data_IF_024945724418
#
_entry.id   IF_024945724418
#
_cell.length_a   1.000
_cell.length_b   1.000
_cell.length_c   1.000
_cell.angle_alpha   90.00
_cell.angle_beta   90.00
_cell.angle_gamma   90.00
#
_symmetry.space_group_name_H-M   'P 1'
#
loop_
_entity.id
_entity.type
_entity.pdbx_description
1 polymer ?
#
# COMPACT_ATOMS: atom_id res chain seq x y z
N UNK A 1 10.70 0.88 -14.51
CA UNK A 1 9.42 0.59 -14.03
C UNK A 1 9.64 -0.80 -13.31
N UNK A 2 9.81 -1.88 -13.72
CA UNK A 2 9.86 -3.29 -13.56
C UNK A 2 10.92 -3.40 -11.98
N UNK A 3 11.78 -2.29 -11.75
CA UNK A 3 12.25 -2.71 -10.63
C UNK A 3 11.85 -1.59 -9.95
N UNK A 4 11.43 -0.47 -9.63
CA UNK A 4 10.08 0.41 -8.84
C UNK A 4 9.53 -0.88 -8.19
N UNK A 5 8.65 -1.75 -9.22
CA UNK A 5 7.43 -2.28 -8.72
C UNK A 5 8.54 -3.36 -8.18
N UNK A 6 9.55 -3.91 -8.36
CA UNK A 6 10.06 -5.43 -7.59
C UNK A 6 10.64 -4.64 -6.06
N UNK A 7 11.06 -3.21 -6.12
CA UNK A 7 10.99 -2.36 -4.57
C UNK A 7 9.96 -2.34 -3.55
N UNK A 8 8.68 -2.00 -4.37
CA UNK A 8 7.56 -1.94 -3.95
C UNK A 8 6.98 -3.34 -3.27
N UNK A 9 6.95 -4.24 -4.17
CA UNK A 9 6.42 -5.52 -4.19
C UNK A 9 7.48 -6.06 -2.83
N UNK A 10 8.87 -5.97 -2.83
CA UNK A 10 9.53 -6.62 -1.74
C UNK A 10 9.50 -5.79 -0.38
N UNK A 11 8.91 -4.48 -0.38
CA UNK A 11 8.51 -3.99 0.96
C UNK A 11 6.99 -4.41 1.12
N UNK A 12 6.06 -4.95 0.61
CA UNK A 12 5.38 -4.98 0.32
C UNK A 12 5.20 -6.67 1.47
N UNK A 13 5.81 -7.42 0.37
CA UNK A 13 6.00 -8.74 1.45
C UNK A 13 6.76 -8.69 2.18
N UNK A 14 7.93 -8.47 2.24
CA UNK A 14 9.16 -8.53 3.60
C UNK A 14 8.49 -7.53 4.59
N UNK A 15 8.46 -6.16 4.22
CA UNK A 15 7.76 -5.71 5.64
C UNK A 15 6.30 -6.00 6.11
N UNK A 16 5.35 -6.25 5.19
CA UNK A 16 4.33 -6.86 5.55
C UNK A 16 4.05 -8.26 6.33
N UNK A 17 5.21 -9.03 6.21
CA UNK A 17 5.49 -9.77 6.83
C UNK A 17 6.29 -10.21 8.20
N UNK A 18 6.89 -9.04 8.00
CA UNK A 18 7.60 -8.38 9.52
C UNK A 18 6.48 -7.83 10.70
N UNK A 19 5.99 -7.06 10.00
CA UNK A 19 4.54 -6.45 10.54
C UNK A 19 3.65 -7.26 11.24
N UNK A 20 3.45 -8.20 10.41
CA UNK A 20 2.28 -8.71 10.78
C UNK A 20 2.67 -9.96 12.05
N UNK A 21 4.59 -10.37 11.98
CA UNK A 21 5.25 -11.15 12.84
C UNK A 21 5.30 -10.53 14.05
N UNK A 22 5.52 -8.83 14.12
CA UNK A 22 5.00 -8.37 15.30
C UNK A 22 4.00 -8.15 15.75
N UNK A 23 2.91 -7.84 14.97
CA UNK A 23 1.55 -7.72 15.59
C UNK A 23 1.25 -9.48 16.33
N UNK A 24 1.43 -10.34 15.86
CA UNK A 24 1.62 -11.51 16.25
C UNK A 24 2.10 -12.13 17.96
N UNK A 25 3.23 -11.33 17.81
CA UNK A 25 4.23 -11.63 18.76
C UNK A 25 3.59 -10.31 20.06
N UNK A 26 3.55 -9.59 19.78
CA UNK A 26 3.50 -8.06 20.95
C UNK A 26 1.89 -8.39 20.76
N UNK A 27 1.33 -8.47 21.47
CA UNK A 27 -0.50 -8.58 21.71
C UNK A 27 -0.38 -7.08 22.52
N UNK A 28 -0.50 -5.54 21.72
CA UNK A 28 -0.89 -4.85 22.03
C UNK A 28 -2.30 -4.36 22.17
N UNK A 29 -3.04 -3.91 22.99
CA UNK A 29 -4.40 -3.82 22.71
C UNK A 29 -4.65 -2.38 22.26
N UNK A 30 -5.52 -1.96 21.38
CA UNK A 30 -6.10 -1.08 20.59
C UNK A 30 -6.45 0.23 21.85
N UNK A 31 -6.26 1.87 21.32
CA UNK A 31 -6.30 2.64 22.10
C UNK A 31 -7.47 2.78 22.58
N UNK A 32 -9.19 2.71 22.47
CA UNK A 32 -10.31 2.33 22.22
C UNK A 32 -10.65 1.48 23.63
N UNK A 33 -10.13 -0.19 23.51
CA UNK A 33 -10.27 -0.80 24.87
C UNK A 33 -9.30 -0.13 26.33
N UNK A 34 -8.19 0.39 25.36
CA UNK A 34 -7.70 0.36 27.24
C UNK A 34 -8.29 1.31 27.86
N UNK A 35 -8.46 3.48 26.73
CA UNK A 35 -8.93 4.09 27.84
C UNK A 35 -10.20 3.84 27.68
N UNK A 36 -11.29 2.85 27.33
CA UNK A 36 -12.55 3.01 27.43
C UNK A 36 -13.46 3.49 26.52
N UNK A 37 -14.50 2.44 25.73
CA UNK A 37 -15.14 2.70 24.35
C UNK A 37 -16.09 3.60 24.75
N UNK A 38 -16.60 4.57 26.16
CA UNK A 38 -17.20 5.63 26.37
C UNK A 38 -16.10 6.90 26.08
N UNK A 39 -15.07 6.86 26.54
CA UNK A 39 -14.28 8.08 26.35
C UNK A 39 -13.18 8.32 25.03
N UNK A 40 -13.94 7.22 24.02
CA UNK A 40 -13.23 7.09 22.47
C UNK A 40 -14.31 7.29 21.16
N UNK A 41 -14.37 7.83 20.27
CA UNK A 41 -14.91 7.62 19.21
C UNK A 41 -14.16 7.17 18.09
N UNK A 42 -14.37 5.78 17.81
CA UNK A 42 -13.89 5.16 16.95
C UNK A 42 -14.23 5.04 15.45
N UNK A 43 -13.52 5.28 14.25
CA UNK A 43 -14.16 5.83 12.96
C UNK A 43 -14.00 4.72 11.97
N UNK A 44 -15.12 3.73 12.01
CA UNK A 44 -15.14 2.53 10.81
C UNK A 44 -15.42 1.47 12.12
N UNK A 45 -14.83 0.14 12.04
CA UNK A 45 -14.68 -1.05 12.40
C UNK A 45 -13.71 -1.11 13.64
N UNK A 46 -14.11 -0.91 14.72
CA UNK A 46 -13.54 -1.75 15.76
C UNK A 46 -13.26 -2.88 16.35
N UNK A 47 -11.41 -2.58 15.68
CA UNK A 47 -10.71 -4.10 16.03
C UNK A 47 -9.76 -3.76 17.31
N UNK A 48 -10.05 -5.05 17.96
CA UNK A 48 -9.75 -5.11 19.53
C UNK A 48 -8.25 -5.51 19.98
N UNK A 49 -7.35 -6.54 18.67
CA UNK A 49 -6.17 -6.61 18.91
C UNK A 49 -4.93 -6.08 17.83
N UNK A 50 -3.93 -6.32 18.48
CA UNK A 50 -2.47 -6.42 17.48
C UNK A 50 -2.33 -5.12 16.65
N UNK A 51 -2.35 -4.14 17.80
CA UNK A 51 -2.27 -2.54 17.37
C UNK A 51 -1.34 -2.20 16.67
N UNK A 52 0.46 -2.46 17.29
CA UNK A 52 1.02 -2.28 17.00
C UNK A 52 2.09 -3.10 15.89
N UNK A 53 2.71 -2.79 14.96
CA UNK A 53 3.16 -1.43 14.36
C UNK A 53 1.57 -0.74 13.49
N UNK A 54 1.55 0.36 12.98
CA UNK A 54 0.62 0.74 12.39
C UNK A 54 0.90 -0.04 10.49
N UNK A 55 0.60 -0.97 10.02
CA UNK A 55 0.49 -1.05 8.51
C UNK A 55 0.34 0.41 7.49
N UNK A 56 -0.23 0.87 7.58
CA UNK A 56 -0.67 2.62 7.29
C UNK A 56 0.90 3.19 7.06
N UNK A 57 1.35 3.39 8.50
CA UNK A 57 2.57 4.24 8.81
C UNK A 57 3.48 3.44 7.96
N UNK A 58 3.81 2.57 7.90
CA UNK A 58 4.97 1.01 7.42
C UNK A 58 5.13 1.56 6.04
N UNK A 59 3.55 1.53 5.37
CA UNK A 59 4.03 1.37 3.87
C UNK A 59 3.63 2.94 3.35
N UNK A 60 3.34 4.12 3.96
CA UNK A 60 3.34 5.88 3.66
C UNK A 60 4.93 5.78 3.80
N UNK A 61 5.54 5.26 5.37
CA UNK A 61 6.86 5.71 4.90
C UNK A 61 7.94 5.07 4.26
N UNK A 62 7.71 3.75 3.75
CA UNK A 62 8.24 3.06 2.91
C UNK A 62 8.20 3.33 1.37
N UNK A 63 7.05 4.47 0.99
CA UNK A 63 6.94 5.23 -0.24
C UNK A 63 7.73 6.17 0.12
N UNK A 64 7.70 6.70 1.14
CA UNK A 64 8.73 7.89 0.98
C UNK A 64 10.36 7.52 1.08
N UNK A 65 10.50 7.00 2.32
CA UNK A 65 12.05 6.56 1.55
C UNK A 65 12.20 6.12 -0.07
N UNK A 66 11.23 5.80 -0.68
CA UNK A 66 11.72 4.61 -1.82
C UNK A 66 11.43 6.04 -2.80
N UNK A 67 10.86 7.17 -2.33
CA UNK A 67 10.74 8.36 -3.68
C UNK A 67 11.67 9.18 -3.23
N UNK A 68 12.26 9.48 -1.37
CA UNK A 68 13.81 10.24 -1.44
C UNK A 68 15.06 9.38 -2.25
N UNK A 69 14.77 7.86 -1.65
CA UNK A 69 15.89 7.56 -2.66
C UNK A 69 16.54 7.59 -4.05
N UNK A 70 14.96 7.66 -4.81
CA UNK A 70 15.37 7.70 -6.35
C UNK A 70 16.15 8.73 -6.55
N UNK A 71 16.08 10.35 -5.81
CA UNK A 71 16.75 11.58 -6.11
C UNK A 71 18.64 10.82 -6.19
N UNK A 72 18.75 10.20 -5.36
CA UNK A 72 20.47 9.47 -5.64
C UNK A 72 20.41 8.53 -6.68
N UNK A 73 20.35 8.10 -7.40
CA UNK A 73 20.14 6.77 -8.31
C UNK A 73 19.92 6.83 -9.54
N UNK A 74 20.29 7.84 -9.96
CA UNK A 74 19.93 8.25 -11.57
C UNK A 74 19.12 9.18 -12.18
N UNK A 75 18.76 10.24 -13.62
CA UNK A 75 18.35 10.61 -14.77
C UNK A 75 17.20 10.89 -14.85
N UNK A 76 16.78 12.22 -15.20
CA UNK A 76 15.31 12.36 -15.06
C UNK A 76 14.63 11.79 -16.17
N UNK A 77 14.58 10.94 -16.79
CA UNK A 77 14.24 10.25 -17.95
C UNK A 77 12.43 9.61 -18.00
N UNK A 78 11.90 9.88 -16.68
CA UNK A 78 10.63 9.76 -16.59
C UNK A 78 10.06 11.11 -15.94
N UNK A 79 8.98 11.98 -16.78
CA UNK A 79 8.51 13.45 -16.02
C UNK A 79 7.70 13.54 -14.45
N UNK A 80 6.94 11.88 -14.63
CA UNK A 80 6.38 11.42 -12.98
C UNK A 80 7.14 10.99 -12.02
N UNK A 81 8.04 10.31 -12.69
CA UNK A 81 9.27 9.93 -11.70
C UNK A 81 10.24 10.96 -11.08
N UNK A 82 10.25 11.75 -11.92
CA UNK A 82 11.57 13.16 -12.08
C UNK A 82 10.39 14.29 -10.69
N UNK A 83 9.30 14.08 -10.42
CA UNK A 83 8.35 14.80 -10.10
C UNK A 83 8.34 14.51 -8.65
N UNK A 84 7.95 13.37 -8.13
CA UNK A 84 8.49 12.98 -6.65
C UNK A 84 9.54 13.01 -5.92
N UNK A 85 10.36 12.62 -6.77
CA UNK A 85 12.09 13.08 -6.54
C UNK A 85 12.20 14.38 -6.49
N UNK A 86 11.69 15.65 -7.21
CA UNK A 86 11.74 17.39 -6.41
C UNK A 86 11.14 17.29 -5.28
N UNK A 87 12.08 18.78 -5.05
CA UNK A 87 11.87 19.48 -3.70
C UNK A 87 9.90 19.10 -3.62
N UNK A 88 9.42 19.60 -4.60
CA UNK A 88 7.93 19.97 -3.95
C UNK A 88 7.22 18.55 -4.18
N UNK A 89 7.49 17.84 -4.97
CA UNK A 89 6.82 16.47 -4.83
C UNK A 89 7.55 15.71 -3.60
N UNK A 90 8.39 15.51 -3.33
CA UNK A 90 8.99 15.22 -1.88
C UNK A 90 8.54 15.73 -0.60
N UNK A 91 8.64 17.20 -0.64
CA UNK A 91 6.98 17.93 0.47
C UNK A 91 6.13 17.12 0.47
N UNK A 92 5.09 17.32 -0.62
CA UNK A 92 3.96 16.82 -0.80
C UNK A 92 4.03 15.02 -0.50
N UNK A 93 4.77 14.52 -0.95
CA UNK A 93 4.85 13.10 0.03
C UNK A 93 5.31 12.50 1.12
N UNK A 94 6.14 13.61 1.81
CA UNK A 94 6.22 13.60 3.13
C UNK A 94 5.05 14.26 3.92
N UNK A 95 4.21 14.54 3.64
CA UNK A 95 3.06 15.66 4.25
C UNK A 95 1.77 14.08 3.92
N UNK A 96 1.95 13.64 2.67
CA UNK A 96 1.11 12.24 2.72
C UNK A 96 0.93 11.16 3.32
N UNK A 97 2.82 11.11 3.90
CA UNK A 97 3.27 10.15 4.74
C UNK A 97 2.59 10.57 6.20
N UNK A 98 2.76 11.69 6.58
CA UNK A 98 2.44 12.22 8.25
C UNK A 98 1.45 12.23 7.87
N UNK A 99 0.75 12.77 6.98
CA UNK A 99 -0.82 13.12 7.17
C UNK A 99 -1.83 11.19 7.37
N UNK A 100 -1.14 10.49 6.54
CA UNK A 100 -1.63 9.01 6.91
C UNK A 100 -1.36 8.10 8.30
N UNK A 101 0.15 8.72 8.50
CA UNK A 101 0.24 8.17 9.72
C UNK A 101 -0.91 8.96 10.92
N UNK A 102 -0.88 10.43 11.22
CA UNK A 102 -1.76 10.82 12.08
C UNK A 102 -3.29 10.40 11.83
N UNK A 103 -3.49 10.37 10.19
CA UNK A 103 -5.18 9.50 9.81
C UNK A 103 -5.44 9.08 11.05
N UNK A 104 -4.79 8.10 11.50
CA UNK A 104 -4.32 6.17 12.25
C UNK A 104 -4.64 6.69 13.79
N UNK A 105 -4.34 7.92 14.10
CA UNK A 105 -4.31 8.37 15.28
C UNK A 105 -5.91 8.97 15.72
N UNK A 106 -6.37 9.89 14.63
CA UNK A 106 -7.48 10.53 14.53
C UNK A 106 -8.73 9.64 14.43
N UNK A 107 -8.64 8.34 13.84
CA UNK A 107 -9.71 7.26 13.93
C UNK A 107 -9.65 6.41 15.16
N UNK A 108 -8.71 6.72 16.27
CA UNK A 108 -8.97 5.98 17.06
C UNK A 108 -8.41 4.54 17.39
N UNK A 109 -7.63 4.35 15.90
CA UNK A 109 -7.03 3.05 15.21
C UNK A 109 -6.19 2.48 15.96
N UNK A 110 -4.51 3.47 16.19
CA UNK A 110 -3.30 3.29 16.56
C UNK A 110 -3.08 4.24 17.75
N UNK A 111 -2.18 3.77 18.52
CA UNK A 111 -0.97 4.51 19.76
C UNK A 111 -0.13 5.30 18.92
N UNK A 112 0.14 6.31 19.33
CA UNK A 112 1.40 7.10 18.83
C UNK A 112 2.38 6.50 18.49
N UNK A 113 2.77 5.28 19.76
CA UNK A 113 4.20 4.68 18.94
C UNK A 113 3.66 3.49 18.20
N UNK A 114 2.37 3.10 18.24
CA UNK A 114 2.33 2.50 16.76
C UNK A 114 2.50 2.76 15.58
N UNK A 115 2.47 4.09 14.94
CA UNK A 115 2.45 4.96 14.08
C UNK A 115 4.00 5.29 13.79
N UNK A 116 4.49 5.39 14.97
CA UNK A 116 6.43 5.63 14.87
C UNK A 116 7.00 4.64 14.80
N UNK A 117 6.75 3.23 15.59
CA UNK A 117 7.06 1.95 14.91
C UNK A 117 6.84 1.73 13.31
N UNK A 118 5.74 1.53 13.37
CA UNK A 118 4.81 1.57 11.52
C UNK A 118 6.05 2.52 10.92
N UNK A 119 6.48 3.89 10.86
CA UNK A 119 6.92 4.77 10.56
C UNK A 119 8.31 4.20 10.10
N UNK A 120 8.84 4.23 11.33
CA UNK A 120 10.38 3.28 11.52
C UNK A 120 10.66 2.37 10.18
N UNK A 121 9.85 1.18 10.85
CA UNK A 121 9.90 0.15 9.80
C UNK A 121 9.71 0.12 8.29
N UNK A 122 8.80 1.19 8.14
CA UNK A 122 8.76 1.90 6.75
C UNK A 122 9.90 2.44 6.08
N UNK A 123 10.66 3.40 6.90
CA UNK A 123 11.80 3.69 6.46
C UNK A 123 12.73 2.87 5.94
N UNK A 124 13.34 1.75 7.10
CA UNK A 124 14.22 0.92 7.36
C UNK A 124 13.87 -0.01 5.88
N UNK A 125 12.47 -0.68 5.78
CA UNK A 125 12.04 -1.40 4.63
C UNK A 125 12.63 -0.46 3.47
N UNK A 126 12.33 0.86 2.97
CA UNK A 126 12.14 1.21 1.91
C UNK A 126 13.15 1.70 1.38
N UNK A 127 14.18 2.47 2.37
CA UNK A 127 15.50 2.19 2.28
C UNK A 127 16.56 0.96 1.94
N UNK A 128 16.25 -0.28 2.53
CA UNK A 128 16.83 -1.44 2.07
C UNK A 128 16.34 -2.01 0.54
N UNK A 129 15.03 -2.04 0.15
CA UNK A 129 14.67 -2.17 -1.48
C UNK A 129 15.70 -2.09 -2.24
N UNK A 130 15.94 -0.91 -2.40
CA UNK A 130 16.98 -0.65 -3.84
C UNK A 130 18.61 -1.62 -3.42
N UNK A 131 18.59 -2.09 -2.30
CA UNK A 131 19.94 -2.75 -2.29
C UNK A 131 19.48 -4.22 -1.77
N UNK A 132 17.89 -4.71 -1.50
CA UNK A 132 17.97 -6.21 -1.45
C UNK A 132 18.27 -6.97 -2.98
N UNK A 133 19.52 -8.11 -2.41
CA UNK A 133 19.11 -9.30 -3.60
C UNK A 133 17.84 -9.36 -4.14
N UNK A 134 16.81 -10.20 -3.90
CA UNK A 134 16.09 -10.40 -4.52
C UNK A 134 15.03 -9.43 -5.61
N UNK A 135 15.26 -8.32 -5.05
CA UNK A 135 14.77 -7.17 -6.01
C UNK A 135 15.37 -7.02 -7.44
N UNK A 136 16.58 -7.74 -7.71
CA UNK A 136 17.37 -8.13 -8.52
C UNK A 136 16.64 -9.24 -9.42
N UNK A 137 16.33 -10.00 -8.69
CA UNK A 137 15.62 -10.87 -9.37
C UNK A 137 14.10 -11.03 -9.86
N UNK A 138 13.11 -10.47 -9.25
CA UNK A 138 12.22 -9.49 -9.21
C UNK A 138 11.85 -9.01 -10.01
N UNK A 139 12.91 -7.98 -10.44
CA UNK A 139 13.06 -7.04 -11.38
C UNK A 139 12.96 -7.36 -12.98
N UNK A 140 14.06 -8.65 -13.14
CA UNK A 140 14.07 -9.53 -13.65
C UNK A 140 13.06 -10.43 -15.04
N UNK A 141 12.19 -10.72 -13.68
CA UNK A 141 10.87 -11.47 -14.10
C UNK A 141 9.97 -10.99 -13.84
N UNK A 142 9.68 -9.51 -13.62
CA UNK A 142 8.85 -8.47 -14.02
C UNK A 142 9.01 -8.03 -15.63
N UNK A 143 10.14 -8.25 -16.08
CA UNK A 143 11.30 -7.58 -16.99
C UNK A 143 10.51 -8.70 -18.38
N UNK A 144 9.90 -9.56 -18.02
CA UNK A 144 9.59 -10.70 -19.05
C UNK A 144 7.96 -10.71 -19.18
N UNK A 145 7.37 -11.12 -20.38
CA UNK A 145 5.85 -11.37 -20.91
C UNK A 145 5.10 -11.71 -19.48
N UNK A 146 5.46 -12.55 -19.26
CA UNK A 146 4.84 -13.36 -18.14
C UNK A 146 4.63 -12.62 -17.05
N UNK A 147 5.98 -12.34 -16.35
CA UNK A 147 5.74 -11.72 -15.42
C UNK A 147 4.99 -10.11 -15.12
N UNK A 148 4.99 -9.45 -16.30
CA UNK A 148 3.79 -8.20 -16.96
C UNK A 148 2.62 -8.86 -16.99
N UNK A 149 2.34 -9.83 -17.42
CA UNK A 149 0.60 -10.40 -17.07
C UNK A 149 0.78 -10.60 -15.94
N UNK A 150 1.11 -11.48 -15.58
CA UNK A 150 1.11 -11.77 -13.82
C UNK A 150 0.96 -10.44 -13.24
N UNK A 151 1.62 -9.10 -13.48
CA UNK A 151 1.36 -8.27 -12.37
C UNK A 151 0.16 -7.43 -12.77
N UNK A 152 -0.20 -7.36 -14.60
CA UNK A 152 -1.45 -6.31 -14.87
C UNK A 152 -2.39 -7.25 -14.32
N UNK A 153 -2.41 -8.78 -14.45
CA UNK A 153 -3.46 -9.58 -13.57
C UNK A 153 -3.88 -9.31 -11.92
N UNK A 154 -2.34 -9.04 -11.24
CA UNK A 154 -2.68 -8.65 -9.97
C UNK A 154 -3.34 -7.21 -9.47
N UNK A 155 -2.76 -6.33 -10.25
CA UNK A 155 -3.55 -4.86 -10.50
C UNK A 155 -5.13 -5.32 -10.86
N UNK A 156 -5.47 -6.07 -11.80
CA UNK A 156 -7.15 -6.28 -12.31
C UNK A 156 -7.42 -6.90 -10.78
N UNK A 157 -7.10 -7.78 -10.19
CA UNK A 157 -7.91 -8.55 -8.89
C UNK A 157 -8.10 -7.37 -7.93
N UNK A 158 -6.63 -6.67 -7.91
CA UNK A 158 -6.54 -5.48 -6.77
C UNK A 158 -7.83 -4.35 -6.86
N UNK A 159 -8.09 -4.08 -8.34
CA UNK A 159 -9.12 -3.15 -8.85
C UNK A 159 -10.08 -3.56 -8.13
N UNK A 160 -10.29 -4.81 -8.70
CA UNK A 160 -11.94 -5.18 -8.52
C UNK A 160 -12.28 -5.34 -6.76
N UNK A 161 -11.28 -5.54 -5.95
CA UNK A 161 -11.27 -5.87 -4.53
C UNK A 161 -11.44 -4.50 -4.24
N UNK A 162 -10.78 -3.56 -4.93
CA UNK A 162 -11.23 -1.62 -4.45
C UNK A 162 -12.31 -1.46 -4.74
N UNK A 163 -13.12 -1.86 -6.14
CA UNK A 163 -14.42 -1.14 -5.99
C UNK A 163 -15.30 -2.31 -5.45
N UNK A 164 -15.62 -3.08 -4.87
CA UNK A 164 -16.37 -4.13 -4.08
C UNK A 164 -16.76 -3.00 -3.12
N UNK A 165 -17.97 -2.16 -3.50
CA UNK A 165 -18.70 -1.27 -2.86
C UNK A 165 -20.40 -2.06 -1.96
N UNK A 166 -20.35 -1.61 -1.58
CA UNK A 166 -21.68 -2.31 -0.79
C UNK A 166 -22.96 -2.47 -1.76
N UNK A 167 -23.19 -1.80 -3.09
CA UNK A 167 -24.04 -2.20 -4.09
C UNK A 167 -23.70 -3.14 -5.03
N UNK A 168 -22.24 -3.53 -5.15
CA UNK A 168 -21.52 -4.56 -6.08
C UNK A 168 -21.79 -5.54 -5.08
N UNK A 169 -21.11 -5.50 -4.14
CA UNK A 169 -21.73 -7.35 -3.28
C UNK A 169 -22.57 -7.66 -3.32
N UNK A 170 -24.02 -7.01 -2.73
CA UNK A 170 -25.25 -7.03 -3.03
C UNK A 170 -25.90 -7.15 -4.47
N UNK A 171 -25.11 -6.42 -5.42
CA UNK A 171 -25.84 -6.90 -6.46
C UNK A 171 -25.32 -8.47 -6.93
N UNK A 172 -24.13 -8.49 -6.87
CA UNK A 172 -23.44 -9.95 -7.29
C UNK A 172 -23.91 -11.31 -6.07
N UNK A 173 -24.62 -11.03 -5.02
CA UNK A 173 -24.85 -12.25 -3.90
C UNK A 173 -23.08 -12.34 -3.08
N UNK A 174 -22.49 -11.81 -3.36
CA UNK A 174 -21.37 -12.00 -2.68
C UNK A 174 -21.30 -11.39 -0.92
N UNK A 175 -22.46 -10.40 -1.16
CA UNK A 175 -22.31 -9.83 0.32
C UNK A 175 -22.69 -11.25 1.58
N UNK A 176 -22.84 -12.07 1.31
CA UNK A 176 -23.05 -13.30 2.41
C UNK A 176 -21.80 -14.00 2.92
N UNK A 177 -20.99 -13.56 1.55
CA UNK A 177 -19.32 -14.47 2.47
C UNK A 177 -18.58 -13.57 3.28
N UNK A 178 -18.17 -13.72 4.02
CA UNK A 178 -17.27 -12.90 5.18
C UNK A 178 -16.15 -12.89 4.68
N UNK A 179 -15.50 -13.47 3.78
CA UNK A 179 -14.17 -12.98 2.80
C UNK A 179 -14.37 -11.21 2.26
N UNK A 180 -16.05 -11.38 1.43
CA UNK A 180 -16.15 -10.34 0.48
C UNK A 180 -17.01 -9.02 1.61
N UNK A 181 -17.31 -9.18 2.88
CA UNK A 181 -17.51 -8.41 4.03
C UNK A 181 -16.18 -7.47 4.08
N UNK A 182 -14.81 -8.17 4.23
CA UNK A 182 -14.06 -7.79 4.72
C UNK A 182 -12.94 -6.78 3.32
N UNK A 183 -13.87 -6.29 2.80
CA UNK A 183 -13.67 -5.29 1.49
C UNK A 183 -14.98 -4.50 1.58
N UNK A 184 -15.27 -4.28 2.49
CA UNK A 184 -16.46 -3.15 2.61
C UNK A 184 -15.08 -2.23 3.25
N UNK A 185 -15.49 -0.70 3.22
CA UNK A 185 -14.43 -0.08 4.24
C UNK A 185 -15.54 0.04 5.17
N UNK A 186 -16.68 0.24 5.36
CA UNK A 186 -17.48 0.89 6.50
C UNK A 186 -17.65 2.23 6.67
N UNK A 187 -16.99 3.10 5.45
CA UNK A 187 -17.25 4.51 5.39
C UNK A 187 -17.61 5.22 4.23
N UNK A 188 -19.04 4.83 3.83
CA UNK A 188 -20.24 5.36 2.84
C UNK A 188 -18.79 6.78 1.89
N UNK A 189 -18.46 7.95 2.44
CA UNK A 189 -17.80 8.77 1.81
C UNK A 189 -16.21 8.88 0.99
N UNK A 190 -15.98 7.35 1.50
CA UNK A 190 -14.90 6.21 1.02
C UNK A 190 -15.11 6.11 -0.40
N UNK A 191 -16.27 6.11 -1.26
CA UNK A 191 -16.87 5.53 -2.72
C UNK A 191 -16.35 6.39 -3.53
N UNK A 192 -15.96 7.64 -3.68
CA UNK A 192 -15.39 8.54 -4.77
C UNK A 192 -13.92 7.96 -4.74
N UNK A 193 -13.33 7.87 -3.88
CA UNK A 193 -11.47 7.50 -3.71
C UNK A 193 -11.77 6.17 -4.31
N UNK A 194 -12.34 5.31 -3.32
CA UNK A 194 -12.15 4.11 -3.94
C UNK A 194 -12.34 3.34 -5.85
N UNK A 195 -13.38 4.31 -6.09
CA UNK A 195 -13.57 4.83 -7.72
C UNK A 195 -12.22 4.73 -8.22
N UNK A 196 -11.86 5.94 -8.19
CA UNK A 196 -10.69 6.55 -8.39
C UNK A 196 -9.33 5.82 -7.96
N UNK A 197 -9.06 4.96 -6.94
CA UNK A 197 -7.66 4.37 -6.79
C UNK A 197 -8.07 2.85 -7.51
N UNK A 198 -9.42 2.61 -7.98
CA UNK A 198 -9.62 1.21 -8.29
C UNK A 198 -9.12 1.46 -10.29
N UNK A 199 -9.68 2.74 -10.77
CA UNK A 199 -9.28 3.23 -12.15
C UNK A 199 -7.42 3.22 -12.38
N UNK A 200 -7.14 4.24 -11.47
CA UNK A 200 -5.69 4.03 -11.32
C UNK A 200 -5.09 2.71 -11.25
N UNK A 201 -5.82 1.62 -10.95
CA UNK A 201 -5.02 0.50 -10.90
C UNK A 201 -5.24 -0.33 -11.98
N UNK A 202 -6.46 -0.22 -12.69
CA UNK A 202 -6.60 -0.47 -13.99
C UNK A 202 -5.51 -0.05 -14.99
N UNK A 203 -5.60 1.33 -14.96
CA UNK A 203 -4.96 2.16 -15.84
C UNK A 203 -3.05 1.38 -15.93
N UNK A 204 -2.90 1.04 -14.45
CA UNK A 204 -1.45 0.41 -14.47
C UNK A 204 -1.43 -0.57 -14.81
N UNK A 205 -2.63 -1.61 -14.78
CA UNK A 205 -2.81 -3.14 -15.45
C UNK A 205 -2.58 -3.35 -16.84
N UNK A 206 -3.16 -2.42 -17.49
CA UNK A 206 -3.46 -1.56 -19.05
C UNK A 206 -1.99 -1.30 -19.27
N UNK A 207 -1.54 -0.77 -18.88
CA UNK A 207 0.29 -0.58 -18.71
C UNK A 207 1.32 -1.88 -19.00
N UNK A 208 0.86 -2.74 -18.00
CA UNK A 208 1.73 -3.88 -17.71
C UNK A 208 1.16 -4.82 -19.03
N UNK A 209 -0.01 -4.57 -19.37
CA UNK A 209 -0.13 -5.66 -20.41
C UNK A 209 0.56 -5.39 -21.79
N UNK A 210 -0.07 -4.19 -21.99
CA UNK A 210 0.93 -3.55 -23.06
C UNK A 210 2.18 -3.48 -23.32
N UNK A 211 2.92 -3.47 -22.44
CA UNK A 211 4.30 -3.83 -22.25
C UNK A 211 4.37 -5.44 -22.93
N UNK A 212 3.52 -6.61 -21.86
CA UNK A 212 3.75 -7.63 -22.34
C UNK A 212 3.48 -8.17 -24.06
N UNK A 213 3.10 -7.51 -24.54
CA UNK A 213 2.49 -7.71 -26.13
C UNK A 213 3.65 -6.81 -26.79
N UNK A 214 4.29 -5.87 -26.81
CA UNK A 214 5.42 -4.91 -27.28
C UNK A 214 6.68 -5.87 -27.30
N UNK A 215 6.69 -6.77 -26.50
CA UNK A 215 7.86 -7.65 -26.30
C UNK A 215 8.44 -9.20 -26.95
N UNK A 216 6.30 -9.23 -27.10
CA UNK A 216 6.40 -10.65 -27.93
C UNK A 216 6.80 -10.23 -29.49
N UNK A 217 6.52 -9.05 -29.91
CA UNK A 217 6.47 -8.61 -31.42
C UNK A 217 8.18 -7.91 -32.02
N UNK A 218 9.13 -7.91 -31.01
CA UNK A 218 10.25 -7.48 -30.81
C UNK A 218 11.11 -8.88 -30.87
N UNK A 219 10.65 -10.20 -30.35
CA UNK A 219 11.23 -11.14 -30.34
C UNK A 219 11.03 -12.35 -31.29
#
# INVERSE_FOLDING_TARGET
MPERAAQLLWVVIVGGLTASFIKHHLPSPRPYLALGADRMSVVGTALSAGSMPSGHSAMAFAMLALAAGEKRRFDERSAVGGWFASAPGLALVTLLAFGIALSRLAVGAHWPSDALVGGGLGLVFGALAPHAWPVGAMSRLLARPLGQRLMAAGLIVSSLCIAATPALLQATGLVERKWARNLETGYPLAAPLQVVLALVALAGAWRWWRASLQRQIAA
#
